data_IF_269008341899
#
_entry.id   IF_269008341899
#
_cell.length_a   1.000
_cell.length_b   1.000
_cell.length_c   1.000
_cell.angle_alpha   90.00
_cell.angle_beta   90.00
_cell.angle_gamma   90.00
#
_symmetry.space_group_name_H-M   'P 1'
#
loop_
_entity.id
_entity.type
_entity.pdbx_description
1 polymer ?
#
# COMPACT_ATOMS: atom_id res chain seq x y z
N UNK A 1 -31.40 19.45 -0.98
CA UNK A 1 -30.11 19.27 0.09
C UNK A 1 -29.96 18.29 0.86
N UNK A 2 -30.57 17.28 0.50
CA UNK A 2 -29.83 15.74 0.63
C UNK A 2 -29.03 15.57 -0.03
N UNK A 3 -28.76 15.97 -1.07
CA UNK A 3 -27.08 15.18 -1.70
C UNK A 3 -26.14 16.07 -1.02
N UNK A 4 -26.25 17.08 -0.42
CA UNK A 4 -25.22 17.85 -0.08
C UNK A 4 -25.20 17.02 1.83
N UNK A 5 -25.82 16.56 1.88
CA UNK A 5 -26.27 16.03 3.75
C UNK A 5 -25.37 14.44 3.77
N UNK A 6 -25.83 13.72 2.50
CA UNK A 6 -24.89 12.51 1.95
C UNK A 6 -23.57 12.88 1.43
N UNK A 7 -23.37 14.02 1.15
CA UNK A 7 -21.99 14.39 1.20
C UNK A 7 -21.60 14.33 -0.31
N UNK A 8 -22.52 13.93 -1.75
CA UNK A 8 -22.15 13.69 -2.94
C UNK A 8 -21.97 15.47 -3.79
N UNK A 9 -22.71 16.99 -2.92
CA UNK A 9 -22.24 17.71 -3.20
C UNK A 9 -21.72 19.00 -2.00
N UNK A 10 -21.13 19.78 -2.20
CA UNK A 10 -20.44 20.78 -1.06
C UNK A 10 -20.85 22.00 -1.82
N UNK A 11 -21.30 23.03 -0.43
CA UNK A 11 -21.63 24.24 -1.28
C UNK A 11 -20.26 25.06 -0.58
N UNK A 12 -20.22 26.14 -1.48
CA UNK A 12 -19.44 27.56 -1.07
C UNK A 12 -20.04 28.65 -0.74
N UNK A 13 -19.71 29.21 0.14
CA UNK A 13 -21.16 30.39 0.62
C UNK A 13 -20.11 31.49 -0.54
N UNK A 14 -21.29 31.94 -1.53
CA UNK A 14 -21.14 33.01 -2.73
C UNK A 14 -20.98 32.58 -3.58
N UNK A 15 -19.93 31.07 -4.24
CA UNK A 15 -19.23 30.72 -5.11
C UNK A 15 -20.18 29.68 -5.70
N UNK A 16 -20.77 28.58 -4.93
CA UNK A 16 -22.06 27.91 -5.93
C UNK A 16 -21.84 26.61 -5.11
N UNK A 17 -22.42 25.73 -5.87
CA UNK A 17 -22.82 23.92 -5.10
C UNK A 17 -21.60 23.33 -6.04
N UNK A 18 -20.89 22.58 -5.66
CA UNK A 18 -20.08 21.64 -6.35
C UNK A 18 -20.09 20.38 -6.12
N UNK A 19 -19.59 19.25 -7.13
CA UNK A 19 -20.09 17.81 -6.66
C UNK A 19 -18.91 17.36 -6.15
N UNK A 20 -18.89 16.69 -5.18
CA UNK A 20 -17.92 16.35 -4.03
C UNK A 20 -17.31 15.28 -4.93
N UNK A 21 -15.97 15.16 -5.17
CA UNK A 21 -15.36 14.05 -5.96
C UNK A 21 -15.33 12.70 -4.82
N UNK A 22 -15.50 11.34 -5.42
CA UNK A 22 -15.36 10.30 -4.00
C UNK A 22 -14.30 10.78 -3.41
N UNK A 23 -13.27 11.05 -3.60
CA UNK A 23 -12.26 11.90 -2.50
C UNK A 23 -12.09 12.00 -1.46
N UNK A 24 -13.30 13.17 -1.34
CA UNK A 24 -13.71 13.66 -0.08
C UNK A 24 -15.32 13.22 0.69
N UNK A 25 -15.41 12.09 0.35
CA UNK A 25 -16.79 11.47 1.39
C UNK A 25 -15.82 10.49 2.46
N UNK A 26 -14.71 10.76 2.63
CA UNK A 26 -13.52 9.54 3.82
C UNK A 26 -13.48 10.78 4.58
N UNK A 27 -13.71 12.26 5.10
CA UNK A 27 -12.70 12.98 5.99
C UNK A 27 -13.39 12.92 7.50
N UNK A 28 -14.04 12.03 8.04
CA UNK A 28 -14.11 12.18 9.40
C UNK A 28 -13.00 11.42 10.05
N UNK A 29 -11.98 10.34 9.76
CA UNK A 29 -11.20 10.21 10.31
C UNK A 29 -9.62 9.49 9.44
N UNK A 30 -9.44 11.14 9.24
CA UNK A 30 -8.28 10.73 7.89
C UNK A 30 -6.99 10.90 8.41
N UNK A 31 -6.34 9.63 9.44
CA UNK A 31 -5.00 9.23 9.39
C UNK A 31 -4.66 9.04 8.19
N UNK A 32 -4.02 9.89 7.89
CA UNK A 32 -3.13 9.43 6.45
C UNK A 32 -2.74 8.35 6.95
N UNK A 33 -2.98 7.31 6.73
CA UNK A 33 -2.07 6.07 6.55
C UNK A 33 -1.09 5.91 5.42
N UNK A 34 0.30 5.73 5.41
CA UNK A 34 1.15 5.54 4.63
C UNK A 34 0.66 4.50 3.98
N UNK A 35 -0.12 3.83 3.61
CA UNK A 35 -0.49 2.49 3.40
C UNK A 35 0.26 2.26 1.58
N UNK A 36 0.64 0.79 1.15
CA UNK A 36 1.08 0.53 0.40
C UNK A 36 -0.02 0.95 -0.92
N UNK A 37 -0.74 1.15 -0.86
CA UNK A 37 -1.72 1.76 -1.83
C UNK A 37 -1.58 2.89 -1.83
N UNK A 38 -0.84 3.97 -0.74
CA UNK A 38 -1.12 4.87 -0.86
C UNK A 38 0.36 5.67 -0.57
N UNK A 39 1.38 5.18 -0.26
CA UNK A 39 2.80 5.19 -0.27
C UNK A 39 3.37 6.18 -1.62
N UNK A 40 3.07 6.15 -2.59
CA UNK A 40 3.51 6.71 -3.78
C UNK A 40 2.99 8.26 -3.84
N UNK A 41 1.30 8.72 -3.03
CA UNK A 41 0.76 9.88 -3.19
C UNK A 41 1.21 10.61 -1.86
N UNK A 42 1.80 9.57 -0.69
CA UNK A 42 2.21 10.53 0.94
C UNK A 42 4.16 11.02 0.33
N UNK A 43 4.40 10.07 -0.69
CA UNK A 43 6.02 11.07 -1.37
C UNK A 43 5.59 11.94 -2.04
N UNK A 44 4.71 11.62 -3.17
CA UNK A 44 4.25 12.85 -3.98
C UNK A 44 4.44 14.06 -3.07
N UNK A 45 3.57 14.21 -2.40
CA UNK A 45 2.82 15.47 -1.19
C UNK A 45 3.89 16.10 -0.78
N UNK A 46 4.56 15.00 -0.25
CA UNK A 46 6.14 15.81 0.11
C UNK A 46 6.98 16.40 -0.66
N UNK A 47 6.47 16.75 -1.74
CA UNK A 47 7.26 17.49 -3.16
C UNK A 47 8.53 16.34 -3.87
N UNK A 48 8.12 14.84 -3.87
CA UNK A 48 9.04 14.41 -4.28
C UNK A 48 8.31 13.34 -5.48
N UNK A 49 8.92 13.19 -6.57
CA UNK A 49 8.42 12.84 -8.01
C UNK A 49 8.74 11.22 -7.28
N UNK A 50 7.96 10.03 -6.59
CA UNK A 50 7.64 8.75 -6.84
C UNK A 50 7.68 8.05 -8.23
N UNK A 51 8.50 7.18 -8.31
CA UNK A 51 9.00 6.08 -8.92
C UNK A 51 9.56 4.87 -8.70
N UNK A 52 8.32 3.70 -8.82
CA UNK A 52 8.64 2.24 -8.69
C UNK A 52 9.26 1.83 -9.53
N UNK A 53 10.27 0.70 -8.99
CA UNK A 53 11.15 -0.10 -9.61
C UNK A 53 10.79 -1.26 -9.02
N UNK A 54 10.97 -2.45 -10.38
CA UNK A 54 10.71 -3.89 -9.97
C UNK A 54 11.95 -4.57 -9.54
N UNK A 55 12.05 -5.35 -8.90
CA UNK A 55 13.16 -5.97 -8.28
C UNK A 55 13.09 -7.24 -9.10
N UNK A 56 11.98 -7.96 -8.41
CA UNK A 56 11.82 -9.50 -8.63
C UNK A 56 10.68 -10.24 -8.22
N UNK A 57 10.26 -11.15 -8.97
CA UNK A 57 9.42 -11.69 -8.77
C UNK A 57 9.15 -13.61 -9.07
N UNK A 58 9.07 -14.17 -7.24
CA UNK A 58 9.60 -15.94 -7.99
C UNK A 58 8.77 -16.38 -7.33
N UNK A 59 8.56 -17.59 -7.44
CA UNK A 59 7.60 -18.62 -6.28
C UNK A 59 8.54 -18.33 -5.57
N UNK A 60 7.55 -19.11 -3.70
CA UNK A 60 8.12 -19.00 -2.98
C UNK A 60 7.60 -20.28 -2.02
N UNK A 61 7.70 -21.12 -0.83
CA UNK A 61 6.55 -21.55 0.18
C UNK A 61 6.53 -20.64 0.92
N UNK A 62 5.54 -20.52 0.77
CA UNK A 62 4.58 -19.52 2.63
C UNK A 62 5.11 -20.04 3.67
N UNK A 63 6.08 -19.18 4.41
CA UNK A 63 6.39 -19.61 6.30
C UNK A 63 5.06 -19.22 6.97
N UNK A 64 5.22 -20.10 7.67
CA UNK A 64 4.35 -19.97 8.72
C UNK A 64 3.32 -18.64 9.27
N UNK A 65 4.18 -17.40 9.24
CA UNK A 65 3.64 -16.43 9.25
C UNK A 65 3.39 -15.94 8.06
N UNK A 66 3.41 -16.23 7.20
CA UNK A 66 2.84 -15.65 5.35
C UNK A 66 1.56 -16.33 5.34
N UNK A 67 1.34 -17.77 5.79
CA UNK A 67 0.92 -18.83 5.65
C UNK A 67 -0.58 -18.24 6.15
N UNK A 68 -0.54 -17.88 7.94
CA UNK A 68 -1.32 -17.16 8.81
C UNK A 68 -2.29 -15.77 8.31
N UNK A 69 -1.17 -14.94 7.32
CA UNK A 69 -1.63 -13.43 6.87
C UNK A 69 -2.58 -14.16 5.56
N UNK A 70 -2.20 -15.68 4.83
CA UNK A 70 -2.69 -15.20 3.47
C UNK A 70 -4.00 -16.27 3.85
N UNK A 71 -4.25 -17.03 5.00
CA UNK A 71 -5.25 -18.26 5.22
C UNK A 71 -5.05 -19.16 4.20
N UNK A 72 -3.91 -19.57 4.12
CA UNK A 72 -3.35 -20.46 3.05
C UNK A 72 -2.32 -21.84 4.61
N UNK A 73 -2.18 -23.01 3.96
CA UNK A 73 -1.27 -23.89 4.48
C UNK A 73 0.33 -23.76 4.33
N UNK A 74 0.85 -24.03 5.83
CA UNK A 74 2.69 -23.66 5.25
C UNK A 74 3.20 -24.69 4.29
N UNK A 75 4.16 -23.60 3.44
CA UNK A 75 4.34 -24.76 2.51
C UNK A 75 3.47 -24.31 1.28
N UNK A 76 2.62 -23.99 1.37
CA UNK A 76 2.10 -23.77 0.29
C UNK A 76 2.67 -22.79 -0.75
N UNK A 77 2.67 -22.54 -2.07
CA UNK A 77 3.47 -21.97 -3.15
C UNK A 77 3.08 -20.42 -3.06
N UNK A 78 3.61 -19.05 -3.02
CA UNK A 78 2.83 -18.18 -3.32
C UNK A 78 4.03 -17.31 -4.21
N UNK A 79 3.14 -16.38 -4.79
CA UNK A 79 4.42 -15.20 -5.94
C UNK A 79 5.14 -14.30 -4.59
N UNK A 80 6.25 -14.25 -4.43
CA UNK A 80 7.06 -13.17 -4.17
C UNK A 80 7.79 -12.05 -4.90
N UNK A 81 7.29 -11.07 -4.64
CA UNK A 81 7.52 -9.80 -5.21
C UNK A 81 8.18 -8.64 -4.35
N UNK A 82 9.16 -8.30 -4.91
CA UNK A 82 10.21 -7.34 -4.56
C UNK A 82 9.79 -5.87 -4.95
N UNK A 83 9.54 -5.15 -4.62
CA UNK A 83 9.62 -3.70 -5.39
C UNK A 83 10.21 -2.27 -4.30
N UNK A 84 10.79 -1.17 -5.12
CA UNK A 84 11.80 -0.40 -4.34
C UNK A 84 10.91 0.88 -5.03
N UNK A 85 10.41 1.74 -3.92
CA UNK A 85 9.78 3.16 -4.43
C UNK A 85 10.91 4.33 -3.89
N UNK A 86 11.37 4.65 -5.18
CA UNK A 86 12.37 6.14 -5.47
C UNK A 86 11.29 7.49 -5.30
N UNK A 87 11.90 8.20 -3.94
CA UNK A 87 11.52 9.60 -3.84
C UNK A 87 12.78 10.32 -4.30
N UNK A 88 12.28 11.31 -6.20
CA UNK A 88 13.20 11.31 -7.09
C UNK A 88 14.71 10.34 -6.63
N UNK A 89 15.66 10.47 -6.66
CA UNK A 89 16.40 9.30 -7.03
C UNK A 89 16.98 8.49 -5.49
N UNK A 90 16.44 8.64 -4.21
CA UNK A 90 16.68 7.97 -3.35
C UNK A 90 15.65 6.96 -2.84
N UNK A 91 16.16 5.66 -2.76
CA UNK A 91 15.03 4.52 -2.14
C UNK A 91 14.80 5.27 -0.79
N UNK A 92 13.24 5.31 -0.90
CA UNK A 92 12.48 5.48 0.58
C UNK A 92 11.73 4.41 0.72
N UNK A 93 11.56 3.98 0.10
CA UNK A 93 10.05 2.49 0.51
C UNK A 93 10.90 0.99 -0.11
N UNK A 94 11.11 0.13 0.64
CA UNK A 94 10.90 -1.43 0.23
C UNK A 94 10.34 -2.26 0.46
N UNK A 95 9.43 -2.82 -0.86
CA UNK A 95 7.73 -3.18 -0.12
C UNK A 95 8.18 -5.22 -0.47
N UNK A 96 7.86 -5.72 0.30
CA UNK A 96 8.25 -7.64 0.16
C UNK A 96 6.65 -8.03 -0.21
N UNK A 97 5.91 -7.92 -0.98
CA UNK A 97 4.45 -8.63 -1.32
C UNK A 97 4.64 -10.10 -1.36
N UNK A 98 3.72 -11.04 -0.88
CA UNK A 98 3.19 -12.38 -0.50
C UNK A 98 2.12 -12.08 -1.23
N UNK A 99 1.70 -13.04 -2.83
CA UNK A 99 0.38 -12.69 -3.38
C UNK A 99 -0.02 -14.47 -3.72
N UNK A 100 -1.06 -14.76 -3.65
CA UNK A 100 -1.79 -16.16 -3.42
C UNK A 100 -1.81 -16.18 -4.70
N UNK A 101 -1.36 -17.53 -5.35
CA UNK A 101 -0.77 -18.33 -6.69
C UNK A 101 -1.91 -18.60 -7.23
N UNK A 102 -2.88 -19.52 -6.19
CA UNK A 102 -3.95 -20.15 -6.77
C UNK A 102 -4.94 -19.20 -7.64
N UNK A 103 -4.71 -17.96 -7.76
CA UNK A 103 -5.63 -17.00 -7.78
C UNK A 103 -5.13 -15.93 -9.07
N UNK A 104 -3.60 -16.10 -9.35
CA UNK A 104 -2.85 -15.47 -10.24
C UNK A 104 -1.79 -16.83 -10.99
N UNK A 105 -2.66 -17.17 -11.84
CA UNK A 105 -1.41 -18.93 -12.06
C UNK A 105 -0.26 -18.66 -13.07
N UNK A 106 -0.25 -17.55 -13.73
CA UNK A 106 0.90 -16.72 -15.06
C UNK A 106 1.46 -15.22 -14.32
N UNK A 107 1.41 -15.27 -13.02
CA UNK A 107 1.67 -13.33 -12.82
C UNK A 107 3.04 -13.37 -13.23
N UNK A 108 4.42 -14.13 -13.42
CA UNK A 108 5.82 -14.21 -13.68
C UNK A 108 5.55 -12.67 -14.71
N UNK A 109 4.90 -13.32 -15.58
CA UNK A 109 5.15 -12.67 -17.02
C UNK A 109 4.65 -11.40 -16.70
N UNK A 110 3.72 -10.57 -15.88
CA UNK A 110 3.00 -9.73 -15.87
C UNK A 110 3.28 -8.68 -14.88
N UNK A 111 4.68 -9.26 -13.52
CA UNK A 111 5.10 -9.14 -12.34
C UNK A 111 5.27 -7.16 -12.63
N UNK A 112 6.18 -6.84 -13.38
CA UNK A 112 7.18 -6.22 -13.74
C UNK A 112 6.06 -4.94 -14.51
N UNK A 113 5.44 -5.03 -15.03
CA UNK A 113 4.20 -4.08 -15.34
C UNK A 113 3.18 -3.91 -13.49
N UNK A 114 2.64 -5.23 -13.64
CA UNK A 114 2.30 -5.03 -12.68
C UNK A 114 2.53 -4.31 -10.98
N UNK A 115 3.64 -4.37 -11.38
CA UNK A 115 4.26 -3.71 -10.41
C UNK A 115 4.32 -2.40 -9.97
N UNK A 116 4.01 -1.87 -10.77
CA UNK A 116 3.91 -0.47 -10.97
C UNK A 116 2.32 0.51 -10.51
N UNK A 117 1.35 -1.03 -10.67
CA UNK A 117 0.17 -0.58 -9.88
C UNK A 117 -0.65 -1.53 -10.06
N UNK A 118 -0.04 -2.22 -8.25
CA UNK A 118 -0.87 -3.90 -8.32
C UNK A 118 -1.95 -3.77 -8.31
N UNK A 119 -2.84 -2.98 -7.67
CA UNK A 119 -4.46 -2.95 -7.51
C UNK A 119 -4.63 -2.87 -8.67
N UNK A 120 -4.42 -1.88 -9.70
CA UNK A 120 -4.91 -2.17 -11.00
C UNK A 120 -5.03 -3.33 -12.04
N UNK A 121 -3.76 -4.18 -11.81
CA UNK A 121 -3.63 -4.78 -12.59
C UNK A 121 -4.25 -6.12 -11.34
N UNK A 122 -4.89 -6.44 -10.09
CA UNK A 122 -5.69 -7.31 -9.53
C UNK A 122 -7.09 -7.16 -10.47
N UNK A 123 -7.49 -5.83 -10.50
CA UNK A 123 -8.84 -5.10 -10.57
C UNK A 123 -8.88 -5.74 -12.15
N UNK A 124 -7.92 -5.59 -13.14
CA UNK A 124 -7.94 -5.96 -14.18
C UNK A 124 -8.05 -8.05 -14.45
N UNK A 125 -7.69 -8.24 -13.27
CA UNK A 125 -8.31 -9.86 -13.10
C UNK A 125 -9.38 -9.97 -12.52
N UNK A 126 -9.81 -9.30 -12.28
CA UNK A 126 -11.45 -9.52 -11.41
C UNK A 126 -11.22 -10.12 -10.06
N UNK A 127 -9.90 -9.81 -9.49
CA UNK A 127 -9.40 -9.83 -8.23
C UNK A 127 -9.95 -8.28 -7.30
N UNK A 128 -10.63 -7.93 -7.10
CA UNK A 128 -11.02 -6.19 -6.97
C UNK A 128 -10.12 -6.49 -4.95
N UNK A 129 -9.62 -5.83 -5.05
CA UNK A 129 -9.26 -5.74 -3.13
C UNK A 129 -9.91 -4.65 -2.71
N UNK A 130 -11.14 -4.88 -1.75
CA UNK A 130 -11.94 -3.88 -1.40
C UNK A 130 -11.71 -3.31 -0.21
N UNK A 131 -11.22 -4.45 1.02
CA UNK A 131 -10.84 -3.51 2.29
C UNK A 131 -9.05 -3.62 2.51
N UNK A 132 -8.45 -3.23 2.80
CA UNK A 132 -7.26 -3.37 3.34
C UNK A 132 -7.04 -3.19 5.03
N UNK A 133 -6.36 -4.24 5.68
CA UNK A 133 -5.86 -4.15 6.98
C UNK A 133 -4.79 -4.09 6.93
N UNK A 134 -4.33 -2.67 7.28
CA UNK A 134 -2.97 -2.02 7.59
C UNK A 134 -2.51 -2.29 9.34
N UNK A 135 -1.29 -2.70 9.27
CA UNK A 135 -0.37 -2.25 10.86
C UNK A 135 0.83 -1.54 10.19
N UNK A 136 0.91 -0.06 11.28
CA UNK A 136 1.92 0.66 11.76
C UNK A 136 2.72 0.12 12.52
N UNK A 137 4.09 -0.03 12.44
CA UNK A 137 5.30 -0.20 13.62
C UNK A 137 6.07 0.53 13.05
N UNK A 138 6.83 1.14 14.30
CA UNK A 138 7.87 2.00 14.40
C UNK A 138 8.83 1.11 14.45
N UNK A 139 10.39 1.06 13.86
CA UNK A 139 11.18 0.22 14.06
C UNK A 139 12.56 0.52 13.47
N UNK A 140 13.64 -1.01 13.09
CA UNK A 140 14.74 -0.54 12.42
C UNK A 140 14.70 -1.66 11.41
N UNK A 141 15.45 -1.11 10.68
CA UNK A 141 15.25 -2.03 8.69
C UNK A 141 15.83 -3.00 9.43
N UNK A 142 15.74 -4.54 8.63
CA UNK A 142 16.44 -5.69 8.54
C UNK A 142 17.67 -5.07 7.58
N UNK A 143 18.64 -5.97 7.67
CA UNK A 143 20.16 -5.96 6.88
C UNK A 143 19.45 -6.09 5.53
N UNK A 144 18.69 -6.94 4.57
CA UNK A 144 18.84 -6.34 3.39
C UNK A 144 17.95 -4.65 3.03
N UNK A 145 17.09 -4.83 3.80
CA UNK A 145 16.13 -3.14 3.23
C UNK A 145 17.09 -2.46 4.11
N UNK A 146 17.91 -2.36 4.61
CA UNK A 146 18.97 -1.24 4.55
C UNK A 146 19.95 -1.03 3.61
N UNK A 147 20.41 -2.05 2.92
CA UNK A 147 21.37 -2.18 2.29
C UNK A 147 20.56 -1.73 0.72
N UNK A 148 19.08 -1.96 0.58
CA UNK A 148 18.43 -1.97 -0.68
C UNK A 148 18.13 0.02 -0.64
N UNK A 149 17.64 0.48 0.98
CA UNK A 149 17.55 1.67 1.43
C UNK A 149 18.58 2.68 1.06
N UNK A 150 19.78 2.02 1.30
CA UNK A 150 21.34 2.67 1.76
C UNK A 150 21.15 3.92 3.11
N UNK A 151 20.40 3.46 3.96
CA UNK A 151 20.42 3.84 5.43
C UNK A 151 21.07 3.23 7.07
N UNK A 152 21.13 3.65 7.62
CA UNK A 152 22.39 3.60 8.74
C UNK A 152 21.46 2.09 9.46
N UNK A 153 21.78 1.69 10.73
CA UNK A 153 20.91 0.58 11.78
C UNK A 153 20.06 1.44 12.14
N UNK A 154 20.53 2.66 12.63
CA UNK A 154 20.18 3.75 13.83
C UNK A 154 19.29 4.30 13.12
N UNK A 155 18.52 4.72 11.47
CA UNK A 155 17.46 5.06 10.88
C UNK A 155 16.91 4.89 11.38
N UNK A 156 15.72 5.40 11.75
CA UNK A 156 14.05 4.85 12.35
C UNK A 156 13.40 4.33 11.09
N UNK A 157 12.89 4.00 11.20
CA UNK A 157 11.66 3.29 9.63
C UNK A 157 10.13 3.28 10.13
N UNK A 158 9.06 3.47 9.45
CA UNK A 158 8.03 2.89 9.57
C UNK A 158 7.86 0.90 9.13
N UNK A 159 7.38 -0.16 9.48
CA UNK A 159 7.23 -1.05 9.08
C UNK A 159 5.54 -0.91 8.85
N UNK A 160 5.11 -1.17 7.46
CA UNK A 160 3.80 -1.25 6.88
C UNK A 160 3.13 -2.33 7.03
N UNK A 161 2.88 -3.24 7.35
CA UNK A 161 2.25 -4.58 6.74
C UNK A 161 0.78 -4.72 6.66
N UNK A 162 0.61 -4.77 5.36
CA UNK A 162 -0.87 -4.91 4.64
C UNK A 162 -1.74 -6.06 4.16
N UNK A 163 -2.71 -5.94 4.43
CA UNK A 163 -3.35 -7.52 4.13
C UNK A 163 -4.77 -7.31 3.37
N UNK A 164 -4.66 -7.21 1.70
CA UNK A 164 -5.89 -7.00 0.89
C UNK A 164 -6.67 -8.48 1.05
N UNK A 165 -7.79 -7.99 1.07
CA UNK A 165 -8.91 -8.80 0.78
C UNK A 165 -10.16 -8.52 -0.11
N UNK A 166 -10.92 -9.31 -0.81
CA UNK A 166 -12.12 -9.29 -2.40
C UNK A 166 -13.54 -8.78 -0.71
N UNK A 167 -14.05 -8.56 -1.52
CA UNK A 167 -15.58 -8.59 -1.06
C UNK A 167 -15.80 -9.40 -0.03
N UNK A 168 -15.63 -10.51 -0.36
CA UNK A 168 -15.82 -11.97 -0.08
C UNK A 168 -15.50 -12.43 0.89
N UNK A 169 -14.50 -11.42 1.43
CA UNK A 169 -12.82 -12.03 3.05
C UNK A 169 -11.56 -12.59 2.22
N UNK A 170 -11.87 -12.80 1.06
CA UNK A 170 -11.02 -13.79 0.33
C UNK A 170 -9.82 -13.16 0.65
N UNK A 171 -8.43 -13.13 1.00
CA UNK A 171 -7.11 -13.05 1.05
C UNK A 171 -6.61 -12.96 -0.17
N UNK A 172 -5.90 -11.85 -1.08
CA UNK A 172 -5.05 -11.99 -2.19
C UNK A 172 -3.86 -11.93 -1.76
N UNK A 173 -2.91 -10.45 -1.02
CA UNK A 173 -2.08 -10.37 -0.68
C UNK A 173 -2.28 -9.98 0.57
N UNK A 174 -0.68 -10.14 1.20
CA UNK A 174 0.25 -9.59 2.28
C UNK A 174 1.72 -8.93 1.94
N UNK A 175 1.40 -8.26 2.23
CA UNK A 175 2.77 -7.32 2.17
C UNK A 175 3.34 -6.82 3.41
N UNK A 176 4.93 -6.52 3.71
CA UNK A 176 6.00 -6.07 4.60
C UNK A 176 6.42 -5.12 3.63
N UNK A 177 6.29 -3.70 3.91
CA UNK A 177 6.56 -2.35 3.36
C UNK A 177 8.16 -1.76 4.73
N UNK A 178 8.97 -1.47 4.68
CA UNK A 178 10.01 -0.78 5.08
C UNK A 178 10.43 0.42 4.53
N UNK A 179 9.95 1.47 4.75
CA UNK A 179 9.42 3.22 4.44
C UNK A 179 10.69 4.06 5.51
N UNK A 180 11.60 4.60 4.46
CA UNK A 180 12.44 5.52 5.58
C UNK A 180 11.28 6.85 5.43
N UNK A 181 11.17 7.05 7.08
CA UNK A 181 10.38 8.29 7.83
C UNK A 181 10.99 9.41 7.12
N UNK A 182 12.44 9.42 6.99
CA UNK A 182 12.78 11.00 6.25
C UNK A 182 11.83 11.49 5.01
N UNK A 183 11.36 10.59 4.26
CA UNK A 183 10.60 10.85 3.17
C UNK A 183 8.88 10.89 3.71
N UNK A 184 7.90 10.94 4.96
CA UNK A 184 6.53 11.12 4.96
C UNK A 184 6.70 12.11 6.52
N UNK A 185 5.68 12.64 6.17
CA UNK A 185 5.21 13.08 7.60
C UNK A 185 3.78 13.01 7.20
N UNK A 186 3.15 12.56 8.81
CA UNK A 186 1.88 11.61 8.86
C UNK A 186 0.91 12.86 9.53
N UNK A 187 -0.27 13.45 9.07
CA UNK A 187 -0.78 14.68 9.48
C UNK A 187 -2.13 13.81 9.50
N UNK A 188 -2.58 13.95 11.14
CA UNK A 188 -3.89 14.14 10.98
C UNK A 188 -4.93 14.97 12.29
N UNK A 189 -5.96 15.65 11.64
CA UNK A 189 -6.84 16.37 11.96
C UNK A 189 -8.28 15.73 12.91
N UNK A 190 -8.12 16.11 13.92
CA UNK A 190 -9.13 15.98 15.03
C UNK A 190 -10.21 17.11 15.36
N UNK A 191 -11.45 16.97 15.12
CA UNK A 191 -12.31 17.88 15.58
C UNK A 191 -12.30 17.47 17.21
N UNK A 192 -11.92 18.42 18.39
CA UNK A 192 -12.41 18.17 19.87
C UNK A 192 -14.30 18.42 20.07
N UNK A 193 -14.33 17.59 20.41
CA UNK A 193 -16.08 17.87 20.78
C UNK A 193 -16.35 18.30 21.88
#
# INVERSE_FOLDING_TARGET
NELCTEGYLYRKKGVGTFVSSKEQKNNQHDIISPSVYKTDRVINRNGFVCKTKFVKCVIMEASSDVARQLKIETGDHVWYMDRIRYADKKAASFSRSYIRKDYLLDFERDAEDAAQNFYKYLDSKGLVVTTIKEKLIPGWADKEAREVLEIDKATPILIIQDTGFTEDGTVIEYSVSTLDVSFIEMIGTFKRG
#
